data_IF_216693528314
#
_entry.id   IF_216693528314
#
_cell.length_a   1.000
_cell.length_b   1.000
_cell.length_c   1.000
_cell.angle_alpha   90.00
_cell.angle_beta   90.00
_cell.angle_gamma   90.00
#
_symmetry.space_group_name_H-M   'P 1'
#
loop_
_entity.id
_entity.type
_entity.pdbx_description
1 polymer ?
#
# COMPACT_ATOMS: atom_id res chain seq x y z
N UNK A 1 22.34 -17.44 4.68
CA UNK A 1 21.42 -17.56 5.38
C UNK A 1 20.44 -18.96 4.76
N UNK A 2 19.85 -19.48 5.88
CA UNK A 2 19.06 -20.79 5.60
C UNK A 2 18.05 -20.61 4.67
N UNK A 3 17.79 -21.46 3.58
CA UNK A 3 16.59 -21.18 2.67
C UNK A 3 15.75 -21.17 3.64
N UNK A 4 14.90 -20.21 3.61
CA UNK A 4 13.83 -19.69 4.05
C UNK A 4 12.28 -20.83 3.85
N UNK A 5 12.16 -22.17 4.05
CA UNK A 5 11.13 -22.45 3.30
C UNK A 5 9.66 -22.33 3.95
N UNK A 6 9.00 -21.93 2.82
CA UNK A 6 7.72 -21.19 2.92
C UNK A 6 6.72 -22.32 3.76
N UNK A 7 7.14 -23.79 2.92
CA UNK A 7 6.27 -25.22 3.17
C UNK A 7 6.64 -26.09 4.38
N UNK A 8 7.44 -25.52 5.32
CA UNK A 8 8.00 -26.56 6.26
C UNK A 8 8.52 -25.56 7.43
N UNK A 9 8.43 -26.27 8.49
CA UNK A 9 8.28 -25.61 10.19
C UNK A 9 7.65 -25.07 10.21
N UNK A 10 6.83 -24.87 12.13
CA UNK A 10 6.03 -23.28 12.61
C UNK A 10 5.48 -22.41 11.47
N UNK A 11 4.28 -22.61 11.47
CA UNK A 11 3.42 -21.14 10.48
C UNK A 11 3.41 -19.85 11.12
N UNK A 12 3.22 -20.12 12.44
CA UNK A 12 3.18 -18.98 13.43
C UNK A 12 4.93 -18.31 13.64
N UNK A 13 5.68 -19.05 13.94
CA UNK A 13 6.90 -18.29 13.86
C UNK A 13 7.46 -18.05 12.64
N UNK A 14 7.10 -18.32 11.60
CA UNK A 14 7.29 -18.42 10.29
C UNK A 14 7.34 -17.08 9.66
N UNK A 15 6.16 -16.46 10.22
CA UNK A 15 5.10 -15.64 10.06
C UNK A 15 5.27 -14.20 10.58
N UNK A 16 5.40 -14.42 11.81
CA UNK A 16 6.07 -13.79 12.32
C UNK A 16 7.83 -12.95 12.42
N UNK A 17 8.84 -13.91 11.73
CA UNK A 17 9.90 -13.63 11.36
C UNK A 17 10.02 -12.94 9.94
N UNK A 18 8.76 -13.19 9.01
CA UNK A 18 8.48 -12.55 7.58
C UNK A 18 7.80 -11.00 8.01
N UNK A 19 7.18 -11.55 9.04
CA UNK A 19 6.20 -10.24 9.11
C UNK A 19 6.87 -9.40 9.86
N UNK A 20 7.79 -8.90 10.91
CA UNK A 20 8.20 -8.30 11.71
C UNK A 20 8.78 -7.12 10.81
N UNK A 21 10.01 -7.78 9.96
CA UNK A 21 10.93 -6.66 8.74
C UNK A 21 9.88 -6.30 8.38
N UNK A 22 9.04 -6.73 7.68
CA UNK A 22 8.30 -5.76 6.82
C UNK A 22 7.04 -5.29 7.41
N UNK A 23 6.67 -4.89 8.94
CA UNK A 23 6.29 -3.85 9.25
C UNK A 23 7.21 -2.81 9.57
N UNK A 24 8.26 -3.40 10.18
CA UNK A 24 9.23 -2.24 10.20
C UNK A 24 9.80 -1.19 8.34
N UNK A 25 9.99 -2.15 7.61
CA UNK A 25 10.15 -1.17 6.26
C UNK A 25 8.77 -0.80 6.12
N UNK A 26 7.41 -1.28 6.58
CA UNK A 26 6.25 0.25 6.10
C UNK A 26 6.05 0.94 7.03
N UNK A 27 6.42 1.18 8.52
CA UNK A 27 6.59 2.34 9.55
C UNK A 27 7.57 3.38 8.94
N UNK A 28 8.63 2.47 8.23
CA UNK A 28 9.60 3.58 8.21
C UNK A 28 9.03 4.36 6.52
N UNK A 29 8.27 3.74 5.60
CA UNK A 29 7.77 4.51 4.27
C UNK A 29 6.70 5.61 4.95
N UNK A 30 6.37 4.89 5.72
CA UNK A 30 4.61 5.92 6.61
C UNK A 30 5.55 7.15 6.74
N UNK A 31 7.06 7.22 8.00
CA UNK A 31 7.02 8.11 8.85
C UNK A 31 7.87 9.42 8.25
N UNK A 32 8.65 9.01 6.90
CA UNK A 32 9.36 9.67 6.24
C UNK A 32 8.79 10.75 5.64
N UNK A 33 7.71 10.61 4.97
CA UNK A 33 6.77 11.75 4.24
C UNK A 33 5.95 12.72 5.24
N UNK A 34 5.82 12.12 6.42
CA UNK A 34 5.22 12.96 7.06
C UNK A 34 6.40 13.70 7.84
N UNK A 35 7.30 13.42 8.17
CA UNK A 35 8.40 14.47 8.64
C UNK A 35 9.02 15.13 7.40
N UNK A 36 8.49 14.67 6.42
CA UNK A 36 8.87 15.53 5.00
C UNK A 36 7.59 16.86 5.08
N UNK A 37 6.74 16.47 5.46
CA UNK A 37 5.16 17.31 5.17
C UNK A 37 5.27 18.40 6.65
N UNK A 38 5.86 17.82 7.34
CA UNK A 38 5.87 18.91 9.02
C UNK A 38 7.17 20.11 8.52
N UNK A 39 8.60 19.36 8.05
CA UNK A 39 9.65 20.32 7.86
C UNK A 39 9.43 21.47 6.91
N UNK A 40 8.68 20.53 6.05
CA UNK A 40 8.55 21.82 4.62
C UNK A 40 7.24 22.89 4.93
N UNK A 41 5.91 22.47 5.87
CA UNK A 41 5.21 23.06 6.40
C UNK A 41 5.23 24.32 7.26
N UNK A 42 6.67 24.29 8.15
CA UNK A 42 7.09 25.00 9.11
C UNK A 42 8.27 26.33 8.71
N UNK A 43 8.07 26.02 7.04
CA UNK A 43 8.62 26.85 6.39
C UNK A 43 8.02 28.01 5.71
N UNK A 44 7.36 27.34 4.23
CA UNK A 44 6.42 28.47 3.71
C UNK A 44 5.15 27.53 3.55
N UNK A 45 4.01 28.12 3.20
CA UNK A 45 2.44 27.78 3.38
C UNK A 45 2.68 27.87 1.75
N UNK A 46 3.09 28.44 0.87
CA UNK A 46 3.04 27.97 -0.77
C UNK A 46 3.55 26.55 -0.93
N UNK A 47 5.00 26.58 -0.47
CA UNK A 47 5.37 25.12 -0.58
C UNK A 47 4.70 24.33 -0.45
N UNK A 48 3.88 24.19 0.96
CA UNK A 48 3.49 22.95 1.65
C UNK A 48 2.25 22.85 0.62
N UNK A 49 1.73 23.85 -0.22
CA UNK A 49 0.54 23.51 -0.82
C UNK A 49 0.98 22.91 -2.15
N UNK A 50 1.90 23.00 -2.58
CA UNK A 50 2.67 22.76 -3.92
C UNK A 50 2.87 20.86 -3.67
N UNK A 51 3.68 20.90 -2.54
CA UNK A 51 3.54 19.18 -1.84
C UNK A 51 2.15 18.69 -1.79
N UNK A 52 1.06 19.07 -1.12
CA UNK A 52 0.18 18.98 -0.96
C UNK A 52 -0.69 18.38 -2.56
N UNK A 53 -0.24 19.05 -3.34
CA UNK A 53 -0.82 18.92 -4.93
C UNK A 53 -0.15 17.62 -5.78
N UNK A 54 1.07 17.55 -5.43
CA UNK A 54 2.14 16.81 -5.77
C UNK A 54 1.72 15.15 -5.05
N UNK A 55 1.03 15.62 -3.65
CA UNK A 55 0.33 13.95 -3.07
C UNK A 55 0.06 13.02 -4.39
N UNK A 56 -1.20 13.72 -4.47
CA UNK A 56 -1.65 12.66 -6.20
C UNK A 56 -0.74 12.28 -6.94
N UNK A 57 0.12 12.89 -7.45
CA UNK A 57 1.20 12.45 -8.57
C UNK A 57 1.96 10.81 -8.04
N UNK A 58 2.64 11.18 -6.65
CA UNK A 58 3.29 10.24 -5.83
C UNK A 58 2.20 8.77 -5.75
N UNK A 59 1.07 9.39 -5.38
CA UNK A 59 -0.08 8.36 -5.50
C UNK A 59 -0.29 7.61 -6.52
N UNK A 60 -0.46 8.22 -7.80
CA UNK A 60 -0.31 7.12 -9.24
C UNK A 60 0.81 6.06 -9.50
N UNK A 61 2.21 7.32 -9.12
CA UNK A 61 3.12 6.12 -9.44
C UNK A 61 2.87 5.28 -8.42
N UNK A 62 2.97 5.34 -7.42
CA UNK A 62 2.86 4.36 -6.52
C UNK A 62 2.03 3.15 -6.61
N UNK A 63 0.48 3.64 -7.58
CA UNK A 63 -0.14 2.54 -7.81
C UNK A 63 -0.04 2.04 -8.84
N UNK A 64 1.34 2.09 -9.75
CA UNK A 64 1.68 1.27 -10.57
C UNK A 64 2.03 0.01 -9.98
N UNK A 65 3.16 0.85 -9.26
CA UNK A 65 4.39 0.09 -8.51
C UNK A 65 3.93 -0.96 -7.92
N UNK A 66 2.74 -0.72 -7.04
CA UNK A 66 2.24 -1.24 -6.07
C UNK A 66 1.08 -2.58 -6.61
N UNK A 67 0.64 -2.13 -8.02
CA UNK A 67 -0.30 -3.49 -8.88
C UNK A 67 0.80 -4.49 -9.30
N UNK A 68 1.67 -3.52 -10.28
CA UNK A 68 2.68 -4.81 -10.78
C UNK A 68 3.24 -5.60 -9.77
N UNK A 69 3.90 -5.11 -8.43
CA UNK A 69 4.84 -5.80 -7.78
C UNK A 69 3.49 -6.52 -6.93
N UNK A 70 2.78 -6.35 -5.97
CA UNK A 70 1.87 -6.99 -5.47
C UNK A 70 1.03 -8.67 -6.52
N UNK A 71 0.98 -8.11 -7.53
CA UNK A 71 0.13 -8.74 -8.80
C UNK A 71 1.51 -9.86 -9.02
N UNK A 72 2.51 -9.26 -9.45
CA UNK A 72 3.98 -10.58 -9.48
C UNK A 72 3.91 -11.42 -8.34
N UNK A 73 3.77 -10.58 -6.79
CA UNK A 73 3.94 -10.92 -5.57
C UNK A 73 3.22 -12.42 -5.76
N UNK A 74 2.23 -12.03 -5.92
CA UNK A 74 0.96 -13.08 -5.63
C UNK A 74 1.01 -14.09 -6.47
N UNK A 75 1.52 -14.08 -7.79
CA UNK A 75 1.75 -15.18 -8.17
C UNK A 75 2.90 -15.54 -8.53
N UNK A 76 3.95 -15.02 -8.41
CA UNK A 76 5.50 -15.68 -7.77
C UNK A 76 5.10 -17.01 -6.96
N UNK A 77 4.28 -16.29 -5.35
CA UNK A 77 4.59 -17.24 -4.48
C UNK A 77 4.01 -18.74 -4.42
N UNK A 78 2.60 -18.58 -5.25
CA UNK A 78 1.93 -19.60 -5.81
C UNK A 78 2.54 -20.41 -6.69
N UNK A 79 3.36 -19.70 -7.86
CA UNK A 79 4.61 -21.33 -8.18
C UNK A 79 5.49 -21.12 -7.76
N UNK A 80 5.92 -20.47 -6.79
CA UNK A 80 6.95 -21.15 -5.76
C UNK A 80 6.49 -22.23 -5.19
N UNK A 81 5.15 -22.45 -4.24
CA UNK A 81 4.35 -23.57 -3.94
C UNK A 81 4.64 -24.64 -4.90
N UNK A 82 4.34 -24.43 -6.29
CA UNK A 82 3.74 -25.27 -7.12
C UNK A 82 5.19 -26.27 -7.94
N UNK A 83 6.43 -25.49 -7.72
CA UNK A 83 7.67 -25.37 -8.28
C UNK A 83 7.87 -25.28 -9.24
N UNK A 84 7.24 -24.22 -10.11
CA UNK A 84 7.40 -23.47 -11.47
C UNK A 84 8.15 -22.63 -11.52
N UNK A 85 9.31 -22.27 -10.78
CA UNK A 85 10.62 -21.59 -10.86
C UNK A 85 10.79 -21.13 -12.32
N UNK A 86 10.59 -21.91 -13.12
CA UNK A 86 10.55 -20.80 -14.80
C UNK A 86 9.68 -20.06 -14.84
N UNK A 87 8.30 -20.45 -14.80
CA UNK A 87 7.31 -19.18 -14.42
C UNK A 87 7.28 -17.90 -13.75
N UNK A 88 7.47 -18.14 -12.29
CA UNK A 88 8.19 -17.25 -11.38
C UNK A 88 9.45 -16.48 -11.78
N UNK A 89 10.10 -16.88 -12.67
CA UNK A 89 11.28 -16.44 -13.20
C UNK A 89 10.92 -15.61 -14.17
N UNK A 90 10.15 -15.75 -15.15
CA UNK A 90 9.35 -14.78 -16.59
C UNK A 90 8.78 -13.95 -15.57
N UNK A 91 7.56 -14.11 -14.65
CA UNK A 91 6.58 -13.42 -14.17
C UNK A 91 7.29 -12.14 -13.19
N UNK A 92 8.22 -12.70 -12.38
CA UNK A 92 9.14 -11.44 -11.74
C UNK A 92 10.02 -10.37 -13.21
N UNK A 93 10.71 -10.81 -13.80
CA UNK A 93 11.15 -10.28 -14.84
C UNK A 93 10.55 -9.16 -15.58
N UNK A 94 9.57 -9.68 -16.10
CA UNK A 94 8.32 -9.12 -16.83
C UNK A 94 7.90 -8.01 -15.99
N UNK A 95 7.09 -8.50 -14.92
CA UNK A 95 6.74 -7.21 -13.51
C UNK A 95 7.74 -6.45 -13.45
N UNK A 96 9.02 -6.47 -13.59
CA UNK A 96 10.07 -5.18 -13.30
C UNK A 96 10.52 -4.20 -14.48
N UNK A 97 10.88 -4.97 -15.31
CA UNK A 97 10.82 -4.20 -16.32
C UNK A 97 9.68 -3.33 -17.32
N UNK A 98 8.26 -3.75 -16.95
CA UNK A 98 7.02 -3.67 -17.15
C UNK A 98 6.63 -2.30 -16.26
N UNK A 99 7.12 -2.41 -15.23
CA UNK A 99 6.80 -1.23 -14.10
C UNK A 99 7.79 0.01 -14.67
N UNK A 100 9.18 -0.34 -14.87
CA UNK A 100 9.87 0.48 -15.48
C UNK A 100 9.42 1.67 -16.95
N UNK A 101 9.10 0.36 -17.54
CA UNK A 101 8.67 1.12 -19.10
C UNK A 101 7.42 1.62 -18.68
N UNK A 102 6.24 1.27 -17.49
CA UNK A 102 5.20 2.31 -17.74
C UNK A 102 5.22 3.59 -16.91
N UNK A 103 6.06 3.44 -15.73
CA UNK A 103 7.05 4.46 -14.65
C UNK A 103 7.55 5.36 -16.10
N UNK A 104 8.74 5.08 -16.63
CA UNK A 104 8.93 6.03 -17.76
C UNK A 104 8.34 6.61 -18.87
N UNK A 105 7.03 6.12 -18.94
CA UNK A 105 6.34 6.57 -19.56
C UNK A 105 5.36 8.03 -19.17
N UNK A 106 4.95 7.20 -17.72
CA UNK A 106 4.57 8.45 -17.10
C UNK A 106 6.13 9.80 -16.84
N UNK A 107 6.80 9.56 -16.64
CA UNK A 107 8.22 10.65 -16.41
C UNK A 107 7.98 11.28 -17.71
N UNK A 108 7.80 10.62 -18.76
CA UNK A 108 8.00 11.09 -19.97
C UNK A 108 6.95 12.21 -20.24
N UNK A 109 5.34 11.80 -19.97
CA UNK A 109 4.58 12.43 -20.20
C UNK A 109 4.47 13.37 -19.01
N UNK A 110 4.44 13.05 -17.54
CA UNK A 110 5.03 14.35 -16.42
C UNK A 110 6.00 15.60 -16.94
N UNK A 111 7.01 14.89 -17.47
CA UNK A 111 8.23 15.86 -18.10
C UNK A 111 7.62 17.16 -18.75
N UNK A 112 6.60 16.89 -19.80
CA UNK A 112 5.76 17.59 -20.72
C UNK A 112 4.43 18.52 -19.70
N UNK A 113 4.00 17.33 -19.24
CA UNK A 113 2.32 17.93 -18.52
C UNK A 113 3.00 18.43 -17.66
N UNK A 114 3.55 18.45 -16.60
CA UNK A 114 3.85 18.58 -15.26
C UNK A 114 3.03 20.03 -14.75
N UNK A 115 2.52 21.04 -15.31
CA UNK A 115 1.81 22.09 -14.90
C UNK A 115 0.62 22.11 -15.28
N UNK A 116 0.39 21.90 -16.48
CA UNK A 116 -1.32 21.39 -16.55
C UNK A 116 -1.61 20.55 -15.46
N UNK A 117 -0.77 19.14 -15.55
CA UNK A 117 -1.96 18.69 -14.16
C UNK A 117 -1.83 19.25 -13.01
N UNK A 118 -0.79 19.86 -12.29
CA UNK A 118 -0.69 20.44 -11.43
C UNK A 118 -1.88 21.17 -11.31
N UNK A 119 -2.53 22.10 -12.23
CA UNK A 119 -3.88 22.38 -12.07
C UNK A 119 -4.81 21.85 -12.43
N UNK A 120 -5.05 21.02 -13.26
CA UNK A 120 -6.13 19.92 -13.04
C UNK A 120 -6.26 19.51 -11.61
N UNK A 121 -5.42 19.46 -10.67
CA UNK A 121 -5.56 19.03 -9.39
C UNK A 121 -5.17 20.14 -8.59
N UNK A 122 -6.18 21.23 -9.29
CA UNK A 122 -6.68 22.11 -8.22
C UNK A 122 -5.35 23.18 -7.51
N UNK A 123 -4.25 23.43 -7.84
CA UNK A 123 -3.47 23.92 -7.28
C UNK A 123 -3.55 25.27 -8.30
N UNK A 124 -3.56 26.45 -7.02
CA UNK A 124 -3.69 27.93 -7.25
C UNK A 124 -2.61 28.68 -8.37
N UNK A 125 -2.21 29.49 -9.15
CA UNK A 125 -1.25 29.26 -9.73
C UNK A 125 -0.22 29.80 -9.32
N UNK A 126 -0.02 30.23 -8.31
CA UNK A 126 1.40 30.50 -7.68
C UNK A 126 1.95 29.60 -7.15
N UNK A 127 0.98 28.55 -6.65
CA UNK A 127 1.33 27.07 -6.21
C UNK A 127 2.28 26.46 -7.18
N UNK A 128 1.56 26.86 -8.59
CA UNK A 128 2.25 25.90 -9.56
C UNK A 128 3.35 26.48 -10.13
N UNK A 129 3.70 27.47 -9.80
CA UNK A 129 4.93 28.24 -10.42
C UNK A 129 5.95 27.33 -9.27
N UNK A 130 5.88 27.34 -7.67
CA UNK A 130 6.64 27.30 -6.94
C UNK A 130 6.69 25.86 -6.81
N UNK A 131 5.79 24.88 -7.16
CA UNK A 131 5.66 23.63 -7.24
C UNK A 131 6.27 23.01 -8.12
N UNK A 132 6.29 23.45 -9.16
CA UNK A 132 6.51 22.72 -10.34
C UNK A 132 7.76 21.68 -10.34
N UNK A 133 9.01 22.58 -9.68
CA UNK A 133 10.24 21.80 -9.39
C UNK A 133 10.06 20.37 -8.42
N UNK A 134 9.39 20.60 -7.74
CA UNK A 134 8.96 19.54 -6.83
C UNK A 134 7.84 18.03 -7.60
N UNK A 135 7.33 18.50 -8.64
CA UNK A 135 6.27 17.68 -9.53
C UNK A 135 7.22 17.15 -10.44
N UNK A 136 7.77 17.76 -11.05
CA UNK A 136 9.15 17.16 -12.30
C UNK A 136 9.92 16.36 -11.10
N UNK A 137 10.67 16.12 -9.88
CA UNK A 137 11.07 15.18 -9.31
C UNK A 137 10.76 14.36 -8.83
N UNK A 138 8.89 14.53 -8.36
CA UNK A 138 8.30 13.15 -8.18
C UNK A 138 8.22 12.10 -9.39
N UNK A 139 8.00 13.07 -10.74
CA UNK A 139 7.95 12.14 -11.99
C UNK A 139 9.32 11.76 -12.15
N UNK A 140 10.71 11.94 -11.89
CA UNK A 140 12.10 11.57 -12.35
C UNK A 140 12.13 10.69 -10.98
N UNK A 141 11.97 10.67 -9.97
CA UNK A 141 11.46 9.44 -8.84
C UNK A 141 10.83 8.38 -9.35
N UNK A 142 10.18 8.40 -10.24
CA UNK A 142 8.54 7.13 -10.75
C UNK A 142 9.40 6.13 -10.77
N UNK A 143 10.80 5.80 -11.95
CA UNK A 143 11.13 4.98 -12.08
C UNK A 143 11.89 4.15 -10.68
N UNK A 144 12.84 5.04 -9.73
CA UNK A 144 13.63 3.86 -8.95
C UNK A 144 12.15 3.58 -8.25
N UNK A 145 11.18 4.76 -8.03
CA UNK A 145 10.09 3.92 -6.84
C UNK A 145 9.28 2.76 -7.35
N UNK A 146 9.19 3.11 -8.47
CA UNK A 146 8.28 1.48 -9.06
C UNK A 146 8.93 0.61 -9.21
N UNK A 147 10.46 0.43 -9.29
CA UNK A 147 11.37 -0.63 -9.81
C UNK A 147 11.83 -1.16 -8.22
N UNK A 148 11.56 -0.33 -7.04
CA UNK A 148 12.00 -0.88 -5.70
C UNK A 148 10.56 -1.94 -5.21
N UNK A 149 9.23 -0.82 -5.42
CA UNK A 149 7.83 -1.69 -4.82
C UNK A 149 8.16 -2.69 -5.60
N UNK A 150 8.17 -3.48 -7.16
CA UNK A 150 8.61 -4.63 -7.43
C UNK A 150 9.30 -5.40 -7.11
N UNK A 151 10.63 -5.16 -6.80
CA UNK A 151 11.91 -6.01 -6.13
C UNK A 151 11.34 -6.21 -5.26
N UNK A 152 10.73 -5.06 -4.03
CA UNK A 152 10.34 -5.35 -2.53
C UNK A 152 9.19 -6.68 -2.55
N UNK A 153 8.74 -6.41 -3.53
CA UNK A 153 7.25 -7.53 -3.47
C UNK A 153 7.64 -8.65 -3.80
N UNK A 154 8.36 -8.66 -4.71
CA UNK A 154 9.36 -9.92 -5.35
C UNK A 154 10.05 -10.62 -4.05
N UNK A 155 10.71 -10.25 -3.33
CA UNK A 155 11.47 -10.59 -1.95
C UNK A 155 10.57 -11.04 -1.01
N UNK A 156 10.15 -10.36 -0.78
CA UNK A 156 9.22 -11.06 0.27
C UNK A 156 8.02 -12.18 -0.45
N UNK A 157 7.48 -12.57 -1.84
CA UNK A 157 7.17 -14.01 -2.40
C UNK A 157 7.83 -14.49 -2.21
N UNK A 158 9.08 -14.43 -1.75
CA UNK A 158 10.16 -15.31 -1.34
C UNK A 158 10.78 -15.76 0.23
N UNK A 159 9.90 -15.04 1.04
CA UNK A 159 10.22 -14.61 2.61
C UNK A 159 11.30 -14.29 2.52
N UNK A 160 12.28 -13.30 1.88
CA UNK A 160 13.43 -12.72 1.74
C UNK A 160 12.68 -11.27 2.48
N UNK A 161 12.50 -11.02 3.86
CA UNK A 161 11.82 -9.31 3.99
C UNK A 161 12.77 -8.81 4.53
N UNK A 162 14.24 -9.04 5.31
CA UNK A 162 15.69 -8.23 5.43
C UNK A 162 15.92 -7.82 4.79
N UNK A 163 16.32 -7.85 3.48
CA UNK A 163 16.71 -6.87 2.60
C UNK A 163 15.91 -6.13 2.06
N UNK A 164 14.19 -5.94 2.46
CA UNK A 164 13.86 -5.22 2.22
C UNK A 164 13.19 -4.35 3.17
N UNK A 165 13.49 -4.59 4.53
CA UNK A 165 13.52 -3.36 5.67
C UNK A 165 14.67 -3.03 5.55
N UNK A 166 16.21 -3.43 5.20
CA UNK A 166 17.26 -2.87 5.02
C UNK A 166 17.67 -1.64 4.09
N UNK A 167 16.53 -1.51 2.79
CA UNK A 167 16.70 -1.03 1.63
C UNK A 167 15.57 0.36 1.96
N UNK A 168 14.57 0.12 3.42
CA UNK A 168 13.68 1.10 3.25
C UNK A 168 14.48 1.83 4.26
N UNK A 169 15.15 1.00 5.41
CA UNK A 169 15.93 2.28 6.36
C UNK A 169 16.51 2.74 5.63
N UNK A 170 17.67 2.03 5.05
CA UNK A 170 18.74 3.11 4.49
C UNK A 170 18.15 4.14 3.51
N UNK A 171 17.50 3.91 2.59
CA UNK A 171 16.10 5.01 1.73
C UNK A 171 16.03 6.00 2.84
N UNK A 172 15.24 5.40 3.88
CA UNK A 172 14.74 6.76 4.65
C UNK A 172 15.67 7.62 5.12
N UNK A 173 16.54 6.79 5.89
CA UNK A 173 17.65 7.26 6.21
C UNK A 173 18.63 8.52 5.50
N UNK A 174 19.18 8.41 4.48
CA UNK A 174 19.33 9.17 3.69
C UNK A 174 18.60 10.07 3.06
N UNK A 175 17.40 9.40 2.68
CA UNK A 175 16.09 11.04 1.98
C UNK A 175 15.97 11.64 2.78
N UNK A 176 15.35 11.55 4.32
CA UNK A 176 15.84 12.15 5.80
C UNK A 176 16.65 13.59 6.24
N UNK A 177 17.83 12.96 6.30
CA UNK A 177 19.45 13.34 5.75
C UNK A 177 19.39 14.25 4.69
N UNK A 178 19.18 14.29 3.87
CA UNK A 178 19.20 15.23 2.53
C UNK A 178 18.41 16.37 2.89
N UNK A 179 17.12 15.46 2.80
CA UNK A 179 15.84 16.82 3.54
C UNK A 179 16.58 18.00 4.08
N UNK A 180 16.55 17.37 5.07
CA UNK A 180 17.32 18.34 6.15
C UNK A 180 18.46 19.10 5.71
N UNK A 181 19.19 18.42 5.02
CA UNK A 181 20.47 19.14 4.51
C UNK A 181 19.96 20.17 3.62
N UNK A 182 18.92 19.75 2.43
CA UNK A 182 18.92 21.04 1.35
C UNK A 182 17.81 21.36 1.42
N UNK A 183 16.82 21.67 2.42
CA UNK A 183 15.36 22.06 2.60
C UNK A 183 15.86 23.47 3.91
N UNK A 184 16.84 22.34 5.39
CA UNK A 184 17.43 22.43 6.72
C UNK A 184 18.53 24.13 6.15
N UNK A 185 19.37 23.44 5.73
CA UNK A 185 20.81 23.98 5.70
C UNK A 185 20.69 25.12 4.08
N UNK A 186 20.73 24.58 3.29
CA UNK A 186 20.80 25.27 1.97
C UNK A 186 19.63 25.94 1.76
N UNK A 187 18.39 25.84 2.27
CA UNK A 187 17.14 26.68 1.56
C UNK A 187 16.69 26.43 0.12
N UNK A 188 16.87 25.08 0.22
CA UNK A 188 16.50 24.71 -2.02
C UNK A 188 14.91 24.52 -2.07
N UNK A 189 14.11 24.72 -0.67
CA UNK A 189 12.74 24.63 -0.57
C UNK A 189 12.34 23.15 -2.00
N UNK A 190 11.03 23.73 -2.22
CA UNK A 190 10.41 22.38 -3.20
C UNK A 190 11.72 21.99 -4.34
N UNK A 191 13.01 22.58 -4.73
CA UNK A 191 13.83 21.72 -5.22
C UNK A 191 14.52 20.56 -4.31
N UNK A 192 15.02 20.95 -3.33
CA UNK A 192 15.53 20.15 -2.24
C UNK A 192 14.63 19.35 -1.78
N UNK A 193 13.77 19.22 -1.39
CA UNK A 193 12.49 18.17 -1.06
C UNK A 193 12.28 17.40 -2.21
N UNK A 194 12.66 17.63 -3.75
CA UNK A 194 12.74 16.61 -4.86
C UNK A 194 13.80 16.02 -5.10
N UNK A 195 14.99 16.61 -4.76
CA UNK A 195 15.93 15.49 -4.82
C UNK A 195 16.18 15.10 -3.90
N UNK A 196 16.03 14.83 -2.40
CA UNK A 196 15.76 14.33 -0.92
C UNK A 196 14.86 13.16 -1.44
N UNK A 197 13.46 13.30 -1.98
CA UNK A 197 12.67 12.02 -2.66
C UNK A 197 13.49 11.22 -3.49
N UNK A 198 14.10 11.89 -4.49
CA UNK A 198 14.51 10.68 -5.77
C UNK A 198 16.00 10.41 -5.02
N UNK A 199 16.45 10.75 -4.02
CA UNK A 199 18.12 9.92 -3.65
C UNK A 199 17.39 8.95 -2.70
N UNK A 200 16.03 9.15 -1.84
CA UNK A 200 15.48 8.04 -1.41
C UNK A 200 15.15 6.88 -1.92
N UNK A 201 14.32 7.06 -2.92
CA UNK A 201 13.95 5.78 -3.89
C UNK A 201 15.36 5.17 -4.59
N UNK A 202 15.92 6.58 -5.01
CA UNK A 202 17.28 5.99 -5.93
C UNK A 202 18.20 4.59 -4.75
N UNK A 203 18.16 5.12 -3.77
CA UNK A 203 18.83 4.47 -2.82
C UNK A 203 18.04 3.29 -2.38
N UNK A 204 17.00 3.17 -2.41
CA UNK A 204 16.18 2.06 -2.09
C UNK A 204 16.02 0.98 -3.18
N UNK A 205 16.07 1.52 -3.89
CA UNK A 205 16.24 0.40 -5.18
C UNK A 205 17.85 -0.10 -5.55
N UNK A 206 18.04 0.74 -5.80
CA UNK A 206 20.33 0.55 -5.82
C UNK A 206 20.38 -0.91 -4.82
N UNK A 207 19.71 -0.77 -3.25
CA UNK A 207 20.10 -1.76 -2.33
C UNK A 207 19.40 -3.37 -2.61
N UNK A 208 18.63 -2.70 -2.97
CA UNK A 208 17.16 -4.11 -3.44
C UNK A 208 17.63 -4.79 -4.83
N UNK A 209 18.17 -3.48 -5.68
CA UNK A 209 18.99 -4.53 -6.93
C UNK A 209 20.10 -4.95 -6.50
N UNK A 210 21.14 -4.78 -5.83
CA UNK A 210 22.71 -5.00 -5.34
C UNK A 210 22.30 -6.57 -4.76
N UNK A 211 21.23 -6.48 -4.33
CA UNK A 211 20.95 -8.02 -3.11
C UNK A 211 20.46 -8.70 -4.06
N UNK A 212 19.48 -8.56 -5.12
CA UNK A 212 18.81 -9.59 -5.90
C UNK A 212 19.79 -9.99 -6.99
N UNK A 213 20.65 -8.92 -7.52
CA UNK A 213 21.97 -9.22 -8.44
C UNK A 213 22.74 -10.03 -7.86
N UNK A 214 22.66 -10.01 -6.10
CA UNK A 214 23.88 -11.14 -5.73
C UNK A 214 23.27 -12.16 -5.47
N UNK A 215 22.27 -12.11 -4.90
CA UNK A 215 21.42 -13.28 -3.91
C UNK A 215 20.64 -13.98 -4.41
N UNK A 216 19.81 -13.53 -6.04
CA UNK A 216 18.05 -13.57 -5.99
C UNK A 216 18.37 -14.60 -7.49
N UNK A 217 18.89 -15.55 -6.90
CA UNK A 217 18.41 -16.70 -7.87
C UNK A 217 17.04 -17.12 -9.31
N UNK A 218 16.08 -16.60 -7.80
CA UNK A 218 14.39 -17.23 -8.80
C UNK A 218 14.14 -15.79 -8.94
N UNK A 219 14.63 -14.50 -9.19
CA UNK A 219 14.14 -12.71 -9.19
C UNK A 219 14.65 -12.30 -9.88
N UNK A 220 16.24 -13.03 -9.94
CA UNK A 220 17.00 -11.83 -10.58
C UNK A 220 16.46 -11.19 -12.39
N UNK A 221 16.29 -10.05 -12.11
CA UNK A 221 15.78 -9.37 -13.75
C UNK A 221 16.89 -9.48 -14.63
N UNK A 222 16.03 -10.38 -15.76
CA UNK A 222 16.94 -10.35 -17.04
C UNK A 222 15.77 -9.69 -18.28
N UNK A 223 16.28 -9.00 -19.28
CA UNK A 223 16.01 -8.56 -20.04
C UNK A 223 15.35 -9.94 -21.30
N UNK A 224 16.43 -11.13 -21.02
CA UNK A 224 16.45 -12.00 -21.87
C UNK A 224 14.99 -12.93 -21.40
N UNK A 225 14.43 -12.71 -20.16
CA UNK A 225 13.60 -13.46 -19.32
C UNK A 225 12.09 -12.87 -19.81
N UNK A 226 12.17 -11.63 -20.29
CA UNK A 226 11.19 -10.74 -20.26
C UNK A 226 10.30 -11.41 -21.47
N UNK A 227 8.92 -12.04 -21.22
CA UNK A 227 8.03 -12.27 -22.33
C UNK A 227 6.35 -11.65 -21.69
N UNK A 228 6.54 -10.46 -22.78
CA UNK A 228 5.24 -9.73 -22.23
C UNK A 228 4.21 -10.44 -23.55
N UNK A 229 4.29 -12.06 -22.92
CA UNK A 229 3.15 -12.43 -23.93
C UNK A 229 2.16 -11.91 -22.99
N UNK A 230 0.46 -12.17 -23.75
CA UNK A 230 -0.88 -12.11 -23.27
C UNK A 230 -0.91 -13.00 -22.11
N UNK A 231 -0.66 -14.02 -21.72
CA UNK A 231 -0.85 -15.02 -20.86
C UNK A 231 -0.86 -14.37 -19.62
N UNK A 232 1.03 -14.16 -19.63
CA UNK A 232 2.08 -13.60 -18.16
C UNK A 232 1.63 -12.61 -17.88
N UNK A 233 1.43 -11.58 -18.83
CA UNK A 233 0.65 -10.10 -18.25
C UNK A 233 -0.29 -9.89 -17.48
N UNK A 234 -1.17 -11.08 -18.42
CA UNK A 234 -2.73 -10.98 -17.81
C UNK A 234 -2.71 -11.34 -16.85
N UNK A 235 -2.02 -12.39 -16.24
CA UNK A 235 -1.89 -13.03 -15.19
C UNK A 235 -1.51 -12.29 -13.75
N UNK A 236 -0.15 -11.13 -14.27
CA UNK A 236 0.05 -10.35 -13.48
C UNK A 236 -1.07 -9.20 -12.99
N UNK A 237 -1.64 -9.01 -14.01
CA UNK A 237 -2.87 -7.72 -13.56
C UNK A 237 -4.08 -8.47 -13.23
N UNK A 238 -4.23 -9.10 -13.55
CA UNK A 238 -5.53 -9.88 -12.65
C UNK A 238 -5.36 -9.51 -11.32
N UNK A 239 -4.07 -10.92 -10.48
CA UNK A 239 -3.32 -10.56 -9.29
C UNK A 239 -3.07 -9.32 -8.72
N UNK A 240 -3.14 -8.27 -9.87
CA UNK A 240 -2.44 -6.79 -9.11
C UNK A 240 -3.85 -6.07 -9.49
N UNK A 241 -4.98 -6.28 -9.86
CA UNK A 241 -6.18 -5.32 -9.97
C UNK A 241 -6.62 -5.01 -8.40
N UNK A 242 -6.73 -6.10 -7.47
CA UNK A 242 -7.60 -5.81 -6.29
C UNK A 242 -6.62 -4.01 -5.60
N UNK A 243 -5.29 -4.48 -5.91
CA UNK A 243 -4.56 -3.50 -5.06
C UNK A 243 -4.66 -2.00 -6.08
N UNK A 244 -5.02 -1.97 -7.39
CA UNK A 244 -4.98 -1.02 -8.21
C UNK A 244 -6.39 -0.48 -7.79
N UNK A 245 -7.67 -1.07 -7.89
CA UNK A 245 -8.68 -0.87 -7.85
C UNK A 245 -8.91 -0.38 -6.00
N UNK A 246 -8.07 -0.77 -4.98
CA UNK A 246 -8.27 -0.13 -3.64
C UNK A 246 -7.61 0.58 -3.84
N UNK A 247 -6.26 1.30 -4.39
CA UNK A 247 -5.55 2.12 -4.30
C UNK A 247 -6.39 3.70 -5.09
N UNK A 248 -7.17 3.52 -6.32
CA UNK A 248 -8.27 4.10 -6.93
C UNK A 248 -9.05 4.25 -5.74
N UNK A 249 -9.72 3.47 -5.47
CA UNK A 249 -10.73 4.05 -4.04
C UNK A 249 -10.44 4.96 -3.30
N UNK A 250 -9.23 4.93 -2.85
CA UNK A 250 -8.62 5.15 -2.01
C UNK A 250 -8.50 6.79 -2.17
N UNK A 251 -8.06 7.32 -3.16
CA UNK A 251 -7.82 8.78 -3.67
C UNK A 251 -9.17 9.10 -4.12
N UNK A 252 -9.81 8.19 -4.53
CA UNK A 252 -11.19 9.21 -5.13
C UNK A 252 -11.73 9.29 -3.39
N UNK A 253 -12.11 8.79 -2.77
CA UNK A 253 -12.46 8.68 -1.23
C UNK A 253 -11.76 9.84 -0.07
N UNK A 254 -10.55 9.83 -0.52
CA UNK A 254 -10.03 11.06 0.03
C UNK A 254 -9.74 12.66 -0.37
N UNK A 255 -10.15 12.67 -1.70
CA UNK A 255 -10.40 13.61 -2.22
C UNK A 255 -12.28 13.84 -1.85
N UNK A 256 -13.06 12.89 -2.47
CA UNK A 256 -14.24 13.25 -1.79
C UNK A 256 -14.47 13.74 -0.47
N UNK A 257 -13.95 12.86 0.68
CA UNK A 257 -14.27 13.34 1.93
C UNK A 257 -13.65 14.95 2.31
N UNK A 258 -12.52 15.25 1.33
CA UNK A 258 -11.55 16.47 1.54
C UNK A 258 -12.68 17.43 1.35
N UNK A 259 -13.36 17.34 0.38
CA UNK A 259 -14.32 18.39 -0.43
C UNK A 259 -15.51 18.47 0.88
N UNK A 260 -16.18 17.48 1.28
CA UNK A 260 -16.83 17.26 2.22
C UNK A 260 -16.67 17.86 3.58
N UNK A 261 -15.43 17.77 3.91
CA UNK A 261 -15.05 18.21 5.00
C UNK A 261 -14.73 20.07 5.00
N UNK A 262 -14.33 20.26 3.57
CA UNK A 262 -14.14 21.74 3.71
C UNK A 262 -15.77 22.52 3.98
N UNK A 263 -16.67 21.96 3.47
CA UNK A 263 -18.21 22.19 3.32
C UNK A 263 -18.62 22.49 4.92
N UNK A 264 -18.13 22.06 5.65
CA UNK A 264 -18.38 22.32 7.55
C UNK A 264 -17.28 23.30 7.96
N UNK A 265 -16.61 23.64 7.10
CA UNK A 265 -15.40 24.65 7.65
C UNK A 265 -14.02 24.24 7.28
N UNK A 266 -12.86 25.05 7.43
CA UNK A 266 -11.35 25.03 7.16
C UNK A 266 -11.03 24.04 8.61
N UNK A 267 -11.58 24.28 9.81
CA UNK A 267 -11.19 23.74 11.24
C UNK A 267 -11.47 22.36 11.09
N UNK A 268 -12.97 21.79 10.52
CA UNK A 268 -13.06 20.48 10.27
C UNK A 268 -12.19 19.98 9.32
N UNK A 269 -11.92 20.90 8.35
CA UNK A 269 -11.19 20.09 7.48
C UNK A 269 -9.48 19.69 7.80
N UNK A 270 -9.18 20.74 8.71
CA UNK A 270 -7.52 20.47 9.05
C UNK A 270 -7.76 19.80 9.92
N UNK A 271 -8.70 19.14 11.04
CA UNK A 271 -9.00 18.16 12.39
C UNK A 271 -9.03 16.86 11.37
N UNK A 272 -9.59 16.60 10.21
CA UNK A 272 -9.82 15.51 9.51
C UNK A 272 -8.53 14.90 8.67
N UNK A 273 -7.75 15.99 8.51
CA UNK A 273 -6.13 15.69 7.78
C UNK A 273 -5.52 15.38 9.07
N UNK A 274 -5.57 15.98 10.16
CA UNK A 274 -4.63 15.17 11.41
C UNK A 274 -5.03 13.87 11.74
N UNK A 275 -6.36 13.61 11.54
CA UNK A 275 -6.58 12.62 11.96
C UNK A 275 -6.38 11.60 10.83
N UNK A 276 -6.33 11.40 9.86
CA UNK A 276 -5.96 11.17 9.00
C UNK A 276 -4.10 10.89 8.95
N UNK A 277 -3.50 11.44 9.23
CA UNK A 277 -2.22 11.24 9.01
C UNK A 277 -2.12 10.58 10.40
N UNK A 278 -2.88 11.01 11.87
CA UNK A 278 -2.24 10.13 12.87
C UNK A 278 -2.88 8.92 12.70
N UNK A 279 -3.69 8.12 12.20
CA UNK A 279 -3.90 6.80 11.78
C UNK A 279 -2.89 5.79 10.74
N UNK A 280 -2.45 7.13 9.44
CA UNK A 280 -1.73 6.40 8.51
C UNK A 280 -0.24 5.60 9.23
N UNK A 281 0.42 5.37 10.78
CA UNK A 281 1.40 4.56 10.34
C UNK A 281 0.72 3.58 11.15
N UNK A 282 -0.45 3.22 12.14
CA UNK A 282 -1.53 2.21 12.48
C UNK A 282 -2.00 1.15 11.06
N UNK A 283 -2.33 1.90 9.89
CA UNK A 283 -2.32 1.31 8.80
C UNK A 283 -1.42 0.78 7.76
N UNK A 284 -0.10 1.24 7.61
CA UNK A 284 1.08 0.48 7.33
C UNK A 284 1.17 -0.44 8.15
N UNK A 285 1.48 -0.60 9.58
CA UNK A 285 1.85 -1.90 10.80
C UNK A 285 1.13 -3.19 10.43
N UNK A 286 -0.24 -2.64 10.07
CA UNK A 286 -1.30 -3.84 9.54
C UNK A 286 -1.41 -4.10 8.16
N UNK A 287 -1.02 -3.09 7.03
CA UNK A 287 -0.54 -3.92 5.96
C UNK A 287 0.69 -4.34 5.85
N UNK A 288 1.89 -3.99 6.56
CA UNK A 288 2.88 -4.43 7.12
C UNK A 288 2.96 -5.68 7.22
N UNK A 289 2.29 -6.13 8.36
CA UNK A 289 1.88 -7.59 8.89
C UNK A 289 1.16 -8.58 7.90
N UNK A 290 0.22 -8.08 7.31
CA UNK A 290 -0.34 -8.91 6.15
C UNK A 290 0.91 -8.97 4.83
N UNK A 291 1.78 -7.96 4.33
CA UNK A 291 2.63 -8.46 3.79
C UNK A 291 3.25 -9.55 4.21
N UNK A 292 3.69 -9.79 5.10
CA UNK A 292 4.50 -11.01 5.83
C UNK A 292 4.13 -12.36 5.62
N UNK A 293 2.38 -12.11 5.79
CA UNK A 293 1.59 -13.17 5.72
C UNK A 293 1.27 -13.80 4.67
N UNK A 294 1.22 -12.83 3.37
CA UNK A 294 0.64 -13.40 1.64
C UNK A 294 1.72 -14.20 1.33
N UNK A 295 2.85 -14.33 1.20
CA UNK A 295 3.87 -15.08 0.89
C UNK A 295 3.60 -16.75 1.07
N UNK A 296 3.91 -16.76 2.98
CA UNK A 296 3.22 -17.94 3.40
C UNK A 296 1.75 -18.36 3.44
N UNK A 297 0.55 -18.11 2.79
CA UNK A 297 -0.28 -18.63 2.60
C UNK A 297 -0.29 -18.29 1.15
N UNK A 298 -0.03 -17.56 0.48
CA UNK A 298 0.43 -18.02 -1.45
C UNK A 298 0.88 -19.13 -1.99
N UNK A 299 2.40 -19.52 -1.03
CA UNK A 299 2.96 -20.68 -1.47
C UNK A 299 2.27 -22.11 -0.66
N UNK A 300 1.74 -22.08 0.44
CA UNK A 300 1.13 -23.10 1.44
C UNK A 300 -0.11 -23.06 0.08
N UNK A 301 -1.00 -22.61 -0.64
CA UNK A 301 -2.21 -22.77 -1.42
C UNK A 301 -2.10 -23.03 -2.68
N UNK A 302 -0.79 -22.25 -3.04
CA UNK A 302 -0.11 -22.72 -4.07
C UNK A 302 0.57 -24.70 -4.26
N UNK A 303 0.54 -24.91 -2.90
CA UNK A 303 1.16 -26.36 -2.70
C UNK A 303 -0.05 -27.25 -2.54
N UNK A 304 -1.49 -26.55 -2.26
CA UNK A 304 -2.76 -27.29 -1.76
C UNK A 304 -2.49 -27.86 -0.60
N UNK A 305 -1.67 -27.34 -0.20
CA UNK A 305 -1.72 -27.27 1.87
C UNK A 305 -2.94 -26.29 2.40
N UNK A 306 -3.97 -26.22 1.67
CA UNK A 306 -4.85 -25.43 2.66
C UNK A 306 -4.95 -25.33 4.19
N UNK A 307 -4.87 -26.46 4.91
CA UNK A 307 -4.99 -26.17 6.31
C UNK A 307 -3.92 -25.56 7.01
N UNK A 308 -2.59 -25.61 6.53
CA UNK A 308 -1.57 -24.60 6.39
C UNK A 308 -1.73 -23.24 6.36
N UNK A 309 -2.50 -22.91 5.17
CA UNK A 309 -2.74 -21.23 4.63
C UNK A 309 -4.10 -21.43 5.73
N UNK A 310 -4.80 -21.54 6.05
CA UNK A 310 -6.05 -21.61 7.12
C UNK A 310 -5.33 -21.05 8.32
N UNK A 311 -4.38 -22.36 8.90
CA UNK A 311 -3.47 -21.70 10.17
C UNK A 311 -3.06 -20.28 10.19
N UNK A 312 -2.34 -20.16 9.36
CA UNK A 312 -1.10 -19.18 9.18
C UNK A 312 -2.33 -17.43 9.01
N UNK A 313 -3.73 -17.51 8.78
CA UNK A 313 -4.91 -16.74 8.46
C UNK A 313 -5.13 -16.65 9.67
N UNK A 314 -6.02 -17.38 10.51
CA UNK A 314 -6.70 -17.57 11.99
C UNK A 314 -5.63 -17.09 12.85
N UNK A 315 -3.92 -16.83 12.80
CA UNK A 315 -2.93 -16.71 13.66
C UNK A 315 -2.74 -15.27 13.28
N UNK A 316 -2.50 -14.52 11.93
CA UNK A 316 -2.67 -13.56 11.63
C UNK A 316 -4.15 -12.70 12.42
N UNK A 317 -5.17 -13.15 12.15
CA UNK A 317 -6.34 -12.80 12.64
C UNK A 317 -6.53 -11.90 13.89
N UNK A 318 -5.81 -13.26 14.63
CA UNK A 318 -5.73 -12.85 16.47
C UNK A 318 -5.11 -12.04 16.73
N UNK A 319 -3.98 -11.96 15.99
CA UNK A 319 -2.65 -11.25 16.27
C UNK A 319 -3.44 -9.49 15.68
N UNK A 320 -3.73 -9.67 14.51
CA UNK A 320 -3.87 -8.11 14.07
C UNK A 320 -4.85 -7.49 14.74
N UNK A 321 -6.08 -8.53 15.17
CA UNK A 321 -6.95 -7.97 15.65
C UNK A 321 -6.55 -7.72 17.58
N UNK A 322 -5.85 -8.26 18.00
CA UNK A 322 -5.08 -7.82 19.62
C UNK A 322 -4.33 -6.83 19.45
N UNK A 323 -3.68 -6.40 18.63
CA UNK A 323 -3.22 -5.33 18.21
C UNK A 323 -3.73 -4.06 17.64
N UNK A 324 -4.66 -4.38 16.98
CA UNK A 324 -5.67 -3.44 17.05
C UNK A 324 -6.75 -3.09 17.88
N UNK A 325 -7.04 -3.74 18.56
CA UNK A 325 -7.94 -3.56 20.06
C UNK A 325 -6.96 -2.58 21.20
N UNK A 326 -5.56 -3.29 21.11
CA UNK A 326 -4.59 -2.07 21.51
C UNK A 326 -4.31 -0.99 21.29
N UNK A 327 -3.74 -0.32 19.89
CA UNK A 327 -3.85 0.78 19.49
C UNK A 327 -5.16 1.49 18.99
N UNK A 328 -6.14 0.88 19.45
CA UNK A 328 -7.46 1.82 19.33
C UNK A 328 -7.82 2.08 20.12
N UNK A 329 -7.41 1.57 21.35
CA UNK A 329 -7.85 2.10 23.04
C UNK A 329 -6.65 3.39 23.47
N UNK A 330 -5.60 2.85 22.81
CA UNK A 330 -4.49 4.02 22.90
C UNK A 330 -4.50 5.25 22.62
N UNK A 331 -5.17 5.04 21.11
CA UNK A 331 -5.95 6.12 19.92
C UNK A 331 -7.29 6.78 20.90
N UNK A 332 -7.80 5.65 20.97
CA UNK A 332 -8.95 6.80 21.91
C UNK A 332 -8.70 7.60 23.20
N UNK A 333 -7.60 7.05 24.17
CA UNK A 333 -7.37 7.47 25.41
C UNK A 333 -6.70 8.81 24.84
N UNK A 334 -5.41 8.41 23.92
CA UNK A 334 -4.33 9.80 23.91
C UNK A 334 -5.14 10.57 22.48
N UNK A 335 -6.43 10.45 21.81
CA UNK A 335 -6.76 11.53 20.94
C UNK A 335 -6.87 12.85 21.30
N UNK A 336 -7.10 13.16 23.05
CA UNK A 336 -7.50 14.84 23.25
C UNK A 336 -5.88 15.43 23.14
N UNK A 337 -4.64 14.57 23.73
CA UNK A 337 -3.40 14.87 23.78
C UNK A 337 -2.55 15.19 22.47
N UNK A 338 -3.03 13.88 21.39
CA UNK A 338 -2.40 14.16 20.32
C UNK A 338 -3.54 15.51 19.26
N UNK A 339 -4.85 15.91 19.10
CA UNK A 339 -5.29 16.77 18.96
C UNK A 339 -4.88 17.96 19.45
N UNK A 340 -4.63 18.56 20.87
CA UNK A 340 -4.30 19.42 21.04
C UNK A 340 -2.82 19.98 20.93
N UNK A 341 -2.13 18.66 20.42
CA UNK A 341 -0.44 18.92 20.54
C UNK A 341 -0.05 19.40 18.65
N UNK A 342 -1.11 19.42 18.14
CA UNK A 342 -1.14 19.21 16.84
C UNK A 342 -2.27 19.78 15.78
N UNK A 343 -2.95 20.49 16.45
CA UNK A 343 -4.04 20.93 15.67
C UNK A 343 -3.66 22.26 15.44
N UNK A 344 -3.85 23.23 14.69
CA UNK A 344 -3.59 24.73 15.15
C UNK A 344 -4.52 25.55 15.07
N UNK A 345 -6.01 25.24 15.79
CA UNK A 345 -6.73 25.93 16.22
C UNK A 345 -7.51 24.48 17.65
N UNK A 346 -8.50 25.77 18.82
CA UNK A 346 -9.02 24.57 19.26
C UNK A 346 -10.37 23.97 18.44
N UNK A 347 -10.84 24.65 17.60
CA UNK A 347 -11.86 24.32 16.80
C UNK A 347 -11.33 22.96 16.09
N UNK A 348 -10.19 22.51 15.31
CA UNK A 348 -9.68 21.86 14.80
C UNK A 348 -9.44 20.36 15.63
N UNK A 349 -8.76 20.91 17.11
CA UNK A 349 -8.29 19.86 17.44
C UNK A 349 -9.90 18.90 18.37
N UNK A 350 -10.85 19.80 18.53
CA UNK A 350 -12.58 19.23 18.55
C UNK A 350 -12.43 18.54 17.44
N UNK A 351 -12.80 18.49 16.35
CA UNK A 351 -13.23 17.81 15.21
C UNK A 351 -11.80 16.82 14.96
N UNK A 352 -10.66 16.67 15.42
CA UNK A 352 -9.50 15.99 14.98
C UNK A 352 -9.93 14.46 16.33
N UNK A 353 -9.77 15.52 18.03
CA UNK A 353 -10.27 14.49 18.83
C UNK A 353 -11.95 13.54 18.71
N UNK A 354 -12.72 14.10 18.29
CA UNK A 354 -13.91 13.12 17.81
C UNK A 354 -13.89 11.81 17.01
N UNK A 355 -13.15 12.55 15.69
CA UNK A 355 -12.53 11.80 14.48
C UNK A 355 -11.76 10.73 15.50
N UNK A 356 -10.93 10.83 15.66
CA UNK A 356 -9.76 9.55 15.99
C UNK A 356 -11.05 8.81 17.23
N UNK A 357 -11.30 9.38 18.13
CA UNK A 357 -11.94 8.17 19.15
C UNK A 357 -13.50 7.41 18.58
N UNK A 358 -13.85 8.25 17.24
CA UNK A 358 -15.05 7.10 16.36
C UNK A 358 -14.03 6.33 15.44
N UNK A 359 -12.79 6.59 15.18
CA UNK A 359 -12.28 5.91 13.73
C UNK A 359 -11.54 4.73 14.59
N UNK A 360 -10.82 4.65 15.83
CA UNK A 360 -10.24 4.13 17.24
C UNK A 360 -11.24 2.86 17.18
N UNK A 361 -12.52 2.55 17.52
CA UNK A 361 -13.11 1.82 17.63
C UNK A 361 -13.32 1.07 16.29
N UNK A 362 -12.98 1.34 15.23
CA UNK A 362 -13.46 0.64 14.10
C UNK A 362 -12.11 -0.28 13.58
N UNK A 363 -11.24 0.04 14.69
CA UNK A 363 -9.59 -0.26 13.84
C UNK A 363 -9.13 -2.19 13.97
N UNK A 364 -10.02 -3.17 14.69
CA UNK A 364 -9.84 -4.40 14.25
C UNK A 364 -11.12 -4.55 13.07
N UNK A 365 -11.70 -3.92 12.83
CA UNK A 365 -13.13 -4.34 11.57
C UNK A 365 -12.19 -3.89 10.31
N UNK A 366 -11.65 -2.81 10.58
CA UNK A 366 -10.39 -2.50 9.32
C UNK A 366 -9.26 -3.66 9.18
N UNK A 367 -8.47 -4.12 10.31
CA UNK A 367 -7.45 -4.86 9.87
C UNK A 367 -7.84 -6.46 9.46
N UNK A 368 -8.89 -6.59 10.19
CA UNK A 368 -9.97 -7.95 9.50
C UNK A 368 -9.98 -7.81 7.76
N UNK A 369 -10.57 -6.54 7.52
CA UNK A 369 -10.73 -6.48 6.18
C UNK A 369 -9.36 -6.46 5.23
N UNK A 370 -8.37 -5.79 6.16
CA UNK A 370 -7.27 -5.95 4.73
C UNK A 370 -6.36 -7.18 4.88
N UNK A 371 -6.55 -7.77 5.73
CA UNK A 371 -6.09 -9.07 5.93
C UNK A 371 -6.74 -10.28 5.19
N UNK A 372 -8.33 -9.95 4.86
CA UNK A 372 -9.06 -10.79 4.11
C UNK A 372 -8.87 -10.74 2.93
N UNK A 373 -8.38 -8.83 2.65
CA UNK A 373 -8.14 -8.81 0.94
C UNK A 373 -6.71 -9.59 0.64
N UNK A 374 -6.09 -9.56 1.54
CA UNK A 374 -4.35 -10.37 1.48
C UNK A 374 -4.63 -11.66 1.17
N UNK A 375 -5.38 -12.15 1.70
CA UNK A 375 -5.39 -13.94 1.86
C UNK A 375 -5.92 -14.44 0.55
N UNK A 376 -7.37 -13.47 0.10
CA UNK A 376 -8.14 -13.78 -1.03
C UNK A 376 -7.37 -13.45 -2.43
N UNK A 377 -6.02 -12.58 -2.14
CA UNK A 377 -5.31 -11.72 -3.18
C UNK A 377 -4.03 -13.29 -3.03
N UNK A 378 -3.44 -13.51 -2.40
CA UNK A 378 -2.30 -14.69 -2.45
C UNK A 378 -3.10 -15.90 -2.85
N UNK A 379 -4.38 -15.94 -2.71
CA UNK A 379 -4.80 -17.14 -3.19
C UNK A 379 -5.37 -17.46 -4.27
N UNK A 380 -5.51 -15.64 -5.06
CA UNK A 380 -5.47 -15.59 -6.71
C UNK A 380 -6.71 -15.59 -7.02
N UNK A 381 -7.72 -15.55 -6.05
CA UNK A 381 -9.23 -15.26 -5.81
C UNK A 381 -9.70 -13.73 -6.40
N UNK A 382 -9.04 -13.48 -7.88
CA UNK A 382 -8.94 -11.63 -8.20
C UNK A 382 -10.35 -10.81 -8.12
N UNK A 383 -11.27 -11.64 -8.35
CA UNK A 383 -12.91 -10.83 -8.30
C UNK A 383 -12.95 -10.85 -6.64
N UNK A 384 -13.09 -11.76 -5.84
CA UNK A 384 -13.44 -11.52 -4.38
C UNK A 384 -12.33 -10.55 -3.52
N UNK A 385 -10.81 -10.77 -3.99
CA UNK A 385 -9.93 -9.89 -3.57
C UNK A 385 -10.69 -8.63 -4.23
N UNK A 386 -10.55 -7.95 -5.45
CA UNK A 386 -11.53 -7.15 -5.87
C UNK A 386 -12.19 -6.46 -4.78
N UNK A 387 -13.64 -6.94 -4.51
CA UNK A 387 -14.60 -6.71 -4.11
C UNK A 387 -14.45 -6.35 -2.86
N UNK A 388 -13.78 -7.70 -1.94
CA UNK A 388 -13.29 -7.04 -0.20
C UNK A 388 -12.51 -5.52 -0.62
N UNK A 389 -11.25 -5.61 -1.47
CA UNK A 389 -10.48 -4.66 -1.44
C UNK A 389 -11.12 -2.97 -1.52
N UNK A 390 -12.29 -2.52 -2.30
CA UNK A 390 -12.91 -1.44 -3.36
C UNK A 390 -14.27 -2.03 -1.48
N UNK A 391 -14.38 -2.60 -0.75
CA UNK A 391 -15.29 -2.51 0.03
C UNK A 391 -15.45 -1.12 1.13
N UNK A 392 -14.46 -1.21 1.09
CA UNK A 392 -14.19 0.04 2.78
C UNK A 392 -13.81 1.12 2.04
N UNK A 393 -13.73 1.70 1.04
CA UNK A 393 -13.38 3.02 0.33
C UNK A 393 -14.38 3.01 -0.58
N UNK A 394 -14.78 1.97 -1.53
CA UNK A 394 -15.69 2.80 -2.70
C UNK A 394 -17.05 2.07 -2.50
N UNK A 395 -17.69 1.01 -2.17
CA UNK A 395 -18.69 0.31 -1.96
C UNK A 395 -19.46 1.05 -0.92
N UNK A 396 -19.00 0.91 0.43
CA UNK A 396 -19.10 1.47 1.23
C UNK A 396 -18.92 2.73 2.11
N UNK A 397 -17.85 3.40 1.20
CA UNK A 397 -17.45 4.59 2.00
C UNK A 397 -18.38 5.53 1.08
N UNK A 398 -18.34 5.47 0.00
CA UNK A 398 -18.65 7.00 -1.08
C UNK A 398 -20.28 6.90 -0.88
N UNK A 399 -21.11 5.89 -0.28
CA UNK A 399 -22.27 6.11 -0.18
C UNK A 399 -22.80 6.91 1.27
N UNK A 400 -22.01 6.13 1.97
CA UNK A 400 -22.24 6.74 3.35
C UNK A 400 -21.59 8.73 3.62
N UNK A 401 -20.22 8.47 2.85
CA UNK A 401 -20.48 10.23 2.65
C UNK A 401 -21.29 10.72 2.30
N UNK A 402 -22.16 9.99 1.12
CA UNK A 402 -23.08 11.41 0.27
C UNK A 402 -24.01 11.47 1.46
N UNK A 403 -24.45 10.16 2.05
CA UNK A 403 -26.11 10.10 3.03
C UNK A 403 -25.79 10.52 4.45
N UNK A 404 -24.96 10.06 5.28
CA UNK A 404 -24.26 10.13 6.92
C UNK A 404 -24.34 11.86 7.16
N UNK A 405 -23.38 12.28 6.22
CA UNK A 405 -23.81 14.15 6.63
C UNK A 405 -24.44 14.77 6.27
N UNK A 406 -25.25 14.58 5.37
CA UNK A 406 -26.77 15.56 5.10
C UNK A 406 -28.10 14.98 6.53
N UNK A 407 -27.88 13.45 6.79
CA UNK A 407 -28.70 13.47 8.06
C UNK A 407 -28.28 13.83 8.98
N UNK A 408 -27.05 13.08 9.63
CA UNK A 408 -26.46 13.93 10.72
C UNK A 408 -25.26 14.81 10.98
N UNK A 409 -25.44 15.73 9.96
CA UNK A 409 -24.38 16.67 9.98
C UNK A 409 -22.64 16.36 10.26
N UNK A 410 -22.00 17.29 10.94
CA UNK A 410 -20.95 16.78 11.51
C UNK A 410 -20.56 15.48 12.09
N UNK A 411 -21.37 15.33 12.48
CA UNK A 411 -21.46 13.53 13.49
C UNK A 411 -21.16 12.50 12.42
N UNK A 412 -22.02 12.62 10.98
CA UNK A 412 -22.35 11.87 9.91
C UNK A 412 -20.96 11.93 9.36
N UNK A 413 -20.30 12.99 8.96
CA UNK A 413 -19.18 13.37 8.48
C UNK A 413 -17.70 12.67 9.29
N UNK A 414 -18.10 12.43 10.88
CA UNK A 414 -16.91 12.08 11.38
C UNK A 414 -16.68 10.58 11.60
N UNK A 415 -18.13 9.91 11.51
CA UNK A 415 -18.72 8.80 11.60
C UNK A 415 -18.33 7.60 10.31
N UNK A 416 -18.28 8.73 9.33
CA UNK A 416 -18.22 7.91 7.60
C UNK A 416 -17.34 6.94 7.63
N UNK A 417 -16.30 7.18 8.20
CA UNK A 417 -15.31 6.14 8.28
C UNK A 417 -15.20 4.52 9.14
N UNK A 418 -15.35 4.64 10.22
CA UNK A 418 -15.97 3.90 11.12
C UNK A 418 -17.32 2.59 10.86
N UNK A 419 -18.32 3.21 10.03
CA UNK A 419 -19.32 2.94 9.56
C UNK A 419 -19.04 2.09 8.59
N UNK A 420 -18.54 2.89 7.61
CA UNK A 420 -17.67 2.00 6.00
C UNK A 420 -16.65 0.52 6.50
N UNK A 421 -16.23 1.15 7.81
CA UNK A 421 -15.52 -0.44 8.24
C UNK A 421 -16.22 -1.35 8.45
N UNK A 422 -16.74 -1.55 9.34
CA UNK A 422 -18.04 -2.04 10.39
C UNK A 422 -18.50 -2.85 9.04
N UNK A 423 -19.61 -1.63 7.87
CA UNK A 423 -20.05 -2.52 6.81
C UNK A 423 -19.32 -3.68 5.71
N UNK A 424 -17.95 -3.12 5.56
CA UNK A 424 -17.43 -3.28 5.13
C UNK A 424 -16.35 -5.08 5.33
N UNK A 425 -16.66 -4.76 6.82
CA UNK A 425 -16.63 -6.62 7.60
C UNK A 425 -17.10 -7.53 7.59
N UNK A 426 -18.60 -7.07 7.92
CA UNK A 426 -19.86 -7.68 7.66
C UNK A 426 -19.83 -8.42 5.95
N UNK A 427 -19.46 -7.65 4.99
CA UNK A 427 -19.97 -7.93 3.73
C UNK A 427 -18.63 -8.57 3.52
N UNK A 428 -17.26 -8.22 3.90
CA UNK A 428 -16.10 -9.50 3.59
C UNK A 428 -16.56 -10.79 4.28
N UNK A 429 -17.05 -11.00 5.16
CA UNK A 429 -16.83 -12.20 6.16
C UNK A 429 -18.03 -13.07 5.52
N UNK A 430 -19.67 -12.20 4.64
CA UNK A 430 -20.05 -12.89 4.04
C UNK A 430 -19.56 -13.71 3.07
N UNK A 431 -19.11 -12.71 1.96
CA UNK A 431 -18.12 -13.54 0.94
C UNK A 431 -17.16 -14.56 0.75
N UNK A 432 -16.39 -14.25 2.20
CA UNK A 432 -15.15 -15.57 2.56
C UNK A 432 -15.54 -16.45 3.53
N UNK A 433 -16.95 -16.83 4.01
CA UNK A 433 -17.39 -17.57 4.48
C UNK A 433 -17.20 -18.97 4.35
N UNK A 434 -17.29 -19.69 2.64
CA UNK A 434 -17.02 -20.79 1.91
C UNK A 434 -15.54 -20.95 2.26
N UNK A 435 -14.23 -19.92 2.67
CA UNK A 435 -13.11 -20.19 2.21
C UNK A 435 -12.21 -20.13 4.06
N UNK A 436 -13.48 -20.41 5.07
CA UNK A 436 -13.21 -20.68 5.92
C UNK A 436 -13.87 -21.92 6.83
N UNK A 437 -14.60 -22.81 6.35
CA UNK A 437 -15.36 -23.91 6.77
C UNK A 437 -14.89 -25.27 6.13
N UNK A 438 -14.20 -24.88 4.61
CA UNK A 438 -13.70 -26.14 4.26
C UNK A 438 -12.73 -27.05 4.66
N UNK A 439 -12.99 -28.25 5.53
CA UNK A 439 -11.80 -28.79 6.33
C UNK A 439 -11.99 -30.13 5.27
N UNK A 440 -13.28 -30.38 3.98
CA UNK A 440 -13.01 -31.29 3.10
C UNK A 440 -13.22 -30.57 1.51
N UNK A 441 -12.23 -30.81 1.11
CA UNK A 441 -12.27 -31.33 -0.22
C UNK A 441 -13.19 -31.29 -1.73
N UNK A 442 -13.27 -29.89 -1.63
CA UNK A 442 -14.63 -29.11 -2.43
C UNK A 442 -14.12 -27.46 -2.90
N UNK A 443 -13.05 -26.84 -2.50
CA UNK A 443 -12.68 -25.78 -2.90
C UNK A 443 -12.80 -25.27 -4.48
N UNK A 444 -14.20 -24.51 -4.87
CA UNK A 444 -14.31 -24.79 -6.29
C UNK A 444 -13.61 -24.92 -7.25
N UNK A 445 -13.71 -26.18 -7.87
CA UNK A 445 -12.75 -26.72 -8.97
C UNK A 445 -13.43 -25.92 -10.25
N UNK A 446 -14.26 -24.96 -10.00
CA UNK A 446 -15.29 -24.52 -11.41
C UNK A 446 -13.96 -23.47 -11.74
N UNK A 447 -13.55 -22.42 -10.68
CA UNK A 447 -13.28 -20.93 -10.94
C UNK A 447 -11.87 -21.13 -10.83
N UNK A 448 -11.02 -22.52 -10.10
CA UNK A 448 -9.38 -22.85 -10.64
C UNK A 448 -9.39 -23.54 -11.94
N UNK A 449 -10.21 -24.14 -12.51
CA UNK A 449 -10.44 -25.12 -13.92
C UNK A 449 -10.19 -24.22 -15.20
N UNK A 450 -10.85 -22.68 -15.02
CA UNK A 450 -10.80 -21.76 -15.95
C UNK A 450 -9.40 -21.25 -16.04
N UNK A 451 -8.62 -21.08 -14.85
CA UNK A 451 -7.37 -20.45 -14.31
C UNK A 451 -6.55 -21.74 -14.87
N UNK A 452 -6.77 -22.78 -15.46
CA UNK A 452 -5.63 -24.19 -15.59
C UNK A 452 -5.80 -24.71 -16.51
N UNK A 453 -6.91 -24.36 -17.17
CA UNK A 453 -7.75 -25.37 -18.88
C UNK A 453 -6.81 -24.18 -19.58
N UNK A 454 -6.16 -23.08 -20.15
CA UNK A 454 -5.63 -22.39 -21.31
C UNK A 454 -4.11 -22.41 -21.40
N UNK A 455 -4.07 -24.16 -20.85
CA UNK A 455 -2.12 -23.98 -21.20
C UNK A 455 -2.38 -26.00 -22.17
N UNK A 456 -2.96 -26.26 -23.24
CA UNK A 456 -2.73 -27.36 -24.14
C UNK A 456 -1.03 -27.99 -23.61
N UNK A 457 -1.27 -29.41 -23.16
CA UNK A 457 0.17 -30.16 -23.13
C UNK A 457 0.64 -30.18 -24.69
N UNK A 458 1.41 -29.12 -25.18
CA UNK A 458 2.45 -29.18 -25.85
C UNK A 458 3.82 -29.78 -25.35
N UNK A 459 4.05 -31.43 -25.70
CA UNK A 459 5.83 -31.64 -25.63
C UNK A 459 5.91 -30.97 -26.15
N UNK A 460 7.02 -30.25 -25.83
CA UNK A 460 8.91 -30.51 -25.91
C UNK A 460 9.69 -29.82 -25.01
#
# INVERSE_FOLDING_TARGET
MAKTDLLTGDVRVLTLKIAAPSVAAMLAASVCPLLEALILSARDASLSAAVGASLALILLEQTVGFTLGMGAGSFVSRCIGQGRREAARRAASTAFFAALGLSALLLAAGLLFAAPVLRLLGAPESAVAAGLPYARAVFVSGPPLCGALVLSSLLRAQGKTLPNMAAALVGSALGTALLLLLCGRMGLGASGAGMAMLAREAATLAVLLAYTLRHGELIRPSLRRVRLTRAVFSEIMRSGLPTLLRQGATSVSAALLSRVSAGFGAPVLAGMGLCARAIMPFTSAVIGFGQGFQPVCGAAFGAKQTARCQEAYRFCQRVAIAFSLAAGMAFFIFAPALAARFAPDAQSAEAARRALRLQSVAFPAQSAVILMTMLTQAMGLTLRASLVATSRQALFFLPLLAVLPRLFGLWGLLACQSASDLAALGFSLALTRGLRGSSSARCGCSDARTACRSHPRSSF
#
